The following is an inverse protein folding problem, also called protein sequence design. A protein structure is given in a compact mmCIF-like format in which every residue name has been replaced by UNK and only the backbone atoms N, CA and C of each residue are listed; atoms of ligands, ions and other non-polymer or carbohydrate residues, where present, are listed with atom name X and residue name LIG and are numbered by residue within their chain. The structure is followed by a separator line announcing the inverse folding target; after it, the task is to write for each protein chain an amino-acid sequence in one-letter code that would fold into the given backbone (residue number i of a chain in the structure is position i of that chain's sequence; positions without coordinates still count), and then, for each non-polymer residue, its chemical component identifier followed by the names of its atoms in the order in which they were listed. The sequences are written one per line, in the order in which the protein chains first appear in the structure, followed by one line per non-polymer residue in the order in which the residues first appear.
data_IF_618631192389
#
_entry.id   IF_618631192389
#
_cell.length_a   1.000
_cell.length_b   1.000
_cell.length_c   1.000
_cell.angle_alpha   90.00
_cell.angle_beta   90.00
_cell.angle_gamma   90.00
#
_symmetry.space_group_name_H-M   'P 1'
#
loop_
_entity.id
_entity.type
_entity.pdbx_description
1 polymer ?
#
# COMPACT_ATOMS: atom_id res chain seq x y z
N UNK A 1 2.92 19.70 -24.01
CA UNK A 1 2.26 19.29 -25.07
C UNK A 1 1.58 17.77 -23.90
N UNK A 2 0.44 18.46 -23.90
CA UNK A 2 -0.21 17.10 -23.67
C UNK A 2 -0.75 16.35 -24.66
N UNK A 3 -0.05 15.06 -24.42
CA UNK A 3 -0.82 13.98 -25.18
C UNK A 3 -1.90 13.22 -25.27
N UNK A 4 -2.72 12.73 -26.62
CA UNK A 4 -4.15 13.09 -26.67
C UNK A 4 -4.27 11.94 -25.51
N UNK A 5 -5.71 12.59 -25.05
CA UNK A 5 -6.54 11.77 -23.94
C UNK A 5 -6.05 10.40 -23.81
N UNK A 6 -5.17 9.90 -23.03
CA UNK A 6 -4.68 8.45 -22.64
C UNK A 6 -6.00 7.93 -21.56
N UNK A 7 -6.65 7.07 -22.16
CA UNK A 7 -7.74 6.71 -21.25
C UNK A 7 -7.14 6.40 -20.11
N UNK A 8 -7.56 7.24 -18.57
CA UNK A 8 -7.28 7.31 -17.79
C UNK A 8 -7.86 5.72 -16.98
N UNK A 9 -7.77 5.24 -15.71
CA UNK A 9 -8.55 4.07 -14.96
C UNK A 9 -7.45 2.86 -15.10
N UNK A 10 -7.70 1.85 -14.29
CA UNK A 10 -7.09 0.74 -14.36
C UNK A 10 -6.91 -0.16 -15.54
N UNK A 11 -7.90 -0.62 -15.57
CA UNK A 11 -8.43 -1.35 -16.89
C UNK A 11 -8.47 -0.74 -17.76
N UNK A 12 -8.69 0.71 -18.20
CA UNK A 12 -8.49 1.14 -19.70
C UNK A 12 -6.54 1.08 -19.74
N UNK A 13 -6.00 1.44 -19.22
CA UNK A 13 -4.37 1.79 -19.02
C UNK A 13 -4.13 -0.19 -19.15
N UNK A 14 -4.59 -0.77 -18.85
CA UNK A 14 -4.30 -2.45 -18.58
C UNK A 14 -5.12 -3.01 -20.11
N UNK A 15 -5.59 -2.41 -20.74
CA UNK A 15 -5.93 -2.77 -21.78
C UNK A 15 -5.37 -2.38 -23.13
N UNK A 16 -4.87 -1.19 -23.12
CA UNK A 16 -3.75 -0.66 -23.81
C UNK A 16 -2.34 -1.28 -23.32
N UNK A 17 -1.97 -1.50 -22.42
CA UNK A 17 -0.57 -2.26 -22.39
C UNK A 17 -0.63 -3.55 -22.91
N UNK A 18 -1.96 -4.40 -23.28
CA UNK A 18 -1.98 -6.32 -23.73
C UNK A 18 -1.89 -6.19 -24.92
N UNK A 19 -1.95 -5.39 -26.17
CA UNK A 19 -1.24 -5.94 -27.55
C UNK A 19 0.16 -5.55 -27.57
N UNK A 20 0.71 -4.59 -26.45
CA UNK A 20 1.97 -4.42 -26.79
C UNK A 20 2.91 -5.58 -26.09
N UNK A 21 2.09 -6.25 -25.11
CA UNK A 21 3.05 -7.22 -24.26
C UNK A 21 3.10 -8.60 -25.60
N UNK A 22 2.10 -8.61 -25.80
CA UNK A 22 1.65 -9.78 -26.89
C UNK A 22 2.99 -9.85 -28.40
N UNK A 23 2.88 -8.09 -28.87
CA UNK A 23 4.09 -7.90 -29.80
C UNK A 23 5.46 -7.79 -29.45
N UNK A 24 6.38 -8.95 -29.21
CA UNK A 24 7.70 -8.67 -29.27
C UNK A 24 8.69 -7.23 -29.60
N UNK A 25 8.18 -6.80 -31.06
CA UNK A 25 9.05 -6.24 -31.62
C UNK A 25 8.61 -4.75 -30.71
N UNK A 26 7.23 -4.28 -29.47
CA UNK A 26 6.97 -3.14 -28.61
C UNK A 26 7.52 -3.32 -27.63
N UNK A 27 7.48 -1.98 -27.50
CA UNK A 27 8.56 -1.83 -25.67
C UNK A 27 6.89 -1.89 -25.16
N UNK A 28 6.30 -2.80 -24.42
CA UNK A 28 5.41 -2.65 -23.40
C UNK A 28 5.82 -1.79 -22.03
N UNK A 29 6.98 -1.71 -21.95
CA UNK A 29 7.40 -1.45 -20.41
C UNK A 29 7.36 -0.27 -19.83
N UNK A 30 7.16 0.61 -20.65
CA UNK A 30 7.10 2.11 -20.36
C UNK A 30 5.71 2.70 -20.62
N UNK A 31 4.71 1.69 -20.62
CA UNK A 31 3.33 1.63 -20.65
C UNK A 31 2.46 1.59 -19.36
N UNK A 32 1.80 1.98 -18.86
CA UNK A 32 0.96 1.98 -17.49
C UNK A 32 -0.08 0.61 -17.65
N UNK A 33 0.59 -0.51 -17.15
CA UNK A 33 -0.51 -1.23 -16.60
C UNK A 33 -0.84 -1.75 -15.35
N UNK A 34 -1.70 -2.69 -14.93
CA UNK A 34 -1.50 -3.14 -13.60
C UNK A 34 -0.36 -4.03 -13.38
N UNK A 35 0.20 -3.93 -11.89
CA UNK A 35 1.43 -4.32 -11.63
C UNK A 35 1.13 -5.99 -11.23
N UNK A 36 1.95 -6.71 -11.77
CA UNK A 36 2.40 -7.77 -11.31
C UNK A 36 1.58 -8.64 -9.92
N UNK A 37 0.70 -9.65 -10.04
CA UNK A 37 0.49 -9.97 -9.09
C UNK A 37 -0.50 -9.19 -7.74
N UNK A 38 -0.79 -7.61 -8.30
CA UNK A 38 -2.29 -7.06 -8.02
C UNK A 38 -3.49 -7.69 -8.53
N UNK A 39 -4.66 -7.53 -7.89
CA UNK A 39 -6.08 -7.39 -8.28
C UNK A 39 -6.40 -6.82 -10.06
N UNK A 40 -6.78 -7.62 -10.44
CA UNK A 40 -6.86 -7.19 -12.16
C UNK A 40 -5.79 -7.33 -12.85
N UNK A 41 -4.62 -7.82 -12.64
CA UNK A 41 -3.81 -8.56 -13.86
C UNK A 41 -3.87 -9.68 -14.62
N UNK A 42 -3.30 -9.70 -15.73
CA UNK A 42 -4.02 -10.86 -16.72
C UNK A 42 -2.80 -10.76 -17.92
N UNK A 43 -2.41 -11.26 -18.20
CA UNK A 43 -1.62 -11.45 -19.70
C UNK A 43 -2.88 -11.80 -20.62
N UNK A 44 -4.06 -11.88 -20.66
CA UNK A 44 -4.83 -11.91 -22.00
C UNK A 44 -5.62 -11.14 -22.17
N UNK A 45 -6.75 -11.73 -21.46
CA UNK A 45 -8.07 -10.78 -21.61
C UNK A 45 -7.87 -9.44 -20.22
N UNK A 46 -8.36 -8.57 -21.18
CA UNK A 46 -8.52 -7.17 -20.15
C UNK A 46 -9.45 -7.58 -18.80
N UNK A 47 -9.00 -7.19 -17.71
CA UNK A 47 -10.28 -7.26 -16.59
C UNK A 47 -11.51 -6.28 -17.11
N UNK A 48 -12.62 -6.95 -16.75
CA UNK A 48 -13.50 -6.38 -16.67
C UNK A 48 -13.65 -5.52 -15.34
N UNK A 49 -14.81 -4.03 -15.20
CA UNK A 49 -14.93 -3.28 -13.98
C UNK A 49 -15.63 -4.40 -13.06
N UNK A 50 -14.75 -3.58 -11.58
CA UNK A 50 -16.04 -4.44 -10.30
C UNK A 50 -16.93 -3.54 -10.60
N UNK A 51 -17.90 -3.88 -9.96
CA UNK A 51 -19.30 -3.32 -9.52
C UNK A 51 -18.54 -2.34 -8.11
N UNK A 52 -18.14 -2.90 -7.26
CA UNK A 52 -17.95 -2.01 -5.94
C UNK A 52 -16.43 -1.83 -6.72
N UNK A 53 -16.47 -0.45 -5.80
CA UNK A 53 -14.27 0.39 -5.24
C UNK A 53 -13.69 -1.10 -4.94
N UNK A 54 -12.61 -1.38 -5.51
CA UNK A 54 -11.94 -2.58 -5.87
C UNK A 54 -10.22 -1.72 -5.22
N UNK A 55 -9.50 -1.84 -4.88
CA UNK A 55 -8.22 -1.59 -4.54
C UNK A 55 -6.56 -2.30 -5.91
N UNK A 56 -6.06 -1.68 -6.59
CA UNK A 56 -5.52 -2.01 -7.08
C UNK A 56 -4.10 -1.21 -7.53
N UNK A 57 -2.93 -1.61 -8.32
CA UNK A 57 -1.90 -0.54 -8.90
C UNK A 57 -1.52 -0.98 -10.13
N UNK A 58 -1.15 0.41 -10.72
CA UNK A 58 -0.38 1.19 -11.65
C UNK A 58 0.92 1.00 -11.60
N UNK A 59 1.45 0.60 -12.67
CA UNK A 59 3.10 0.79 -12.69
C UNK A 59 3.55 0.92 -14.31
N UNK A 60 4.82 1.72 -14.63
CA UNK A 60 5.32 1.38 -15.50
C UNK A 60 6.90 1.59 -15.54
N UNK A 61 6.91 1.18 -16.28
CA UNK A 61 8.52 2.18 -16.68
C UNK A 61 9.06 3.41 -16.71
N UNK A 62 9.83 3.82 -16.08
CA UNK A 62 10.35 5.28 -16.20
C UNK A 62 11.78 6.04 -16.57
N UNK A 63 12.77 5.32 -15.59
CA UNK A 63 13.72 5.50 -16.14
C UNK A 63 14.52 7.25 -16.14
N UNK A 64 14.07 8.03 -15.36
CA UNK A 64 13.92 9.36 -15.83
C UNK A 64 13.87 10.05 -14.59
N UNK A 65 14.15 11.44 -14.57
CA UNK A 65 13.94 12.09 -13.31
C UNK A 65 12.72 12.51 -12.87
N UNK A 66 13.04 12.24 -11.17
CA UNK A 66 11.69 11.92 -10.45
C UNK A 66 10.52 13.51 -10.58
N UNK A 67 9.10 12.93 -11.08
CA UNK A 67 8.41 13.78 -10.84
C UNK A 67 8.09 14.68 -9.69
N UNK A 68 8.34 14.43 -8.91
CA UNK A 68 8.52 15.28 -7.77
C UNK A 68 9.58 16.30 -7.38
N UNK A 69 10.32 16.59 -8.32
CA UNK A 69 11.44 17.72 -8.15
C UNK A 69 13.00 17.31 -7.39
N UNK A 70 12.70 16.02 -7.05
CA UNK A 70 13.79 15.91 -5.81
C UNK A 70 15.19 15.87 -6.41
N UNK A 71 15.22 15.60 -8.32
CA UNK A 71 16.47 15.50 -9.04
C UNK A 71 16.96 13.94 -8.55
N UNK A 72 16.26 13.26 -8.33
CA UNK A 72 16.39 11.74 -8.08
C UNK A 72 16.05 11.31 -9.77
N UNK A 73 16.99 9.99 -10.25
CA UNK A 73 16.46 9.13 -11.32
C UNK A 73 15.39 7.90 -10.79
N UNK A 74 14.18 8.10 -11.17
CA UNK A 74 13.30 6.78 -10.98
C UNK A 74 13.43 5.88 -11.68
N UNK A 75 13.33 4.50 -11.55
CA UNK A 75 13.86 3.11 -12.60
C UNK A 75 12.09 2.79 -12.83
N UNK A 76 10.81 3.04 -11.93
CA UNK A 76 9.68 2.99 -12.22
C UNK A 76 8.71 3.94 -11.56
N UNK A 77 7.77 4.08 -12.05
CA UNK A 77 6.45 5.58 -11.39
C UNK A 77 5.39 4.06 -10.88
N UNK A 78 4.90 4.44 -10.27
CA UNK A 78 3.53 3.43 -9.01
C UNK A 78 2.35 5.04 -9.36
N UNK A 79 1.06 3.87 -9.20
CA UNK A 79 -0.09 4.99 -8.73
C UNK A 79 -0.80 3.84 -8.53
N UNK A 80 -2.07 4.42 -7.45
CA UNK A 80 -3.21 3.87 -6.87
C UNK A 80 -3.81 4.02 -8.10
N UNK A 81 -4.89 2.36 -7.86
CA UNK A 81 -5.66 3.16 -8.99
C UNK A 81 -7.26 2.30 -8.31
N UNK A 82 -8.32 2.51 -9.13
CA UNK A 82 -8.89 1.58 -8.28
C UNK A 82 -9.80 0.93 -9.94
N UNK A 83 -10.36 -0.21 -9.67
CA UNK A 83 -11.07 -1.65 -10.94
C UNK A 83 -12.41 -1.41 -11.00
N UNK A 84 -13.36 -0.17 -10.41
CA UNK A 84 -14.74 -0.14 -9.92
C UNK A 84 -14.89 1.62 -10.97
N UNK A 85 -14.02 2.36 -10.98
CA UNK A 85 -13.95 3.51 -11.44
C UNK A 85 -12.58 4.13 -12.30
N UNK A 86 -12.67 5.30 -13.01
CA UNK A 86 -11.87 5.76 -13.38
C UNK A 86 -10.57 6.21 -12.72
N UNK A 87 -10.82 6.22 -11.21
CA UNK A 87 -9.79 6.53 -10.56
C UNK A 87 -8.41 6.64 -10.69
N UNK A 88 -7.09 6.84 -11.14
CA UNK A 88 -5.91 6.93 -10.58
C UNK A 88 -5.04 8.07 -9.14
N UNK A 89 -4.82 7.79 -8.86
CA UNK A 89 -3.65 8.32 -7.74
C UNK A 89 -2.41 9.22 -8.31
N UNK A 90 -1.82 9.43 -7.14
CA UNK A 90 -0.47 10.61 -7.66
C UNK A 90 0.50 9.69 -7.89
N UNK A 91 1.48 10.35 -9.02
CA UNK A 91 2.77 9.33 -9.10
C UNK A 91 3.87 9.24 -7.82
N UNK A 92 4.26 7.89 -7.30
CA UNK A 92 5.16 7.33 -6.18
C UNK A 92 5.78 6.75 -6.38
N UNK A 93 7.04 6.78 -5.79
CA UNK A 93 8.40 5.61 -6.11
C UNK A 93 8.50 4.56 -6.14
N UNK A 94 7.22 4.50 -4.94
CA UNK A 94 7.18 3.14 -4.01
C UNK A 94 5.60 1.95 -4.12
N UNK A 95 5.60 1.21 -4.73
CA UNK A 95 4.19 0.46 -4.94
C UNK A 95 3.94 0.80 -3.55
N UNK A 96 4.08 0.68 -2.46
CA UNK A 96 3.48 0.69 -1.04
C UNK A 96 2.85 1.76 -0.91
N UNK A 97 2.86 2.88 -1.19
CA UNK A 97 2.66 4.14 -1.10
C UNK A 97 1.13 4.45 -2.10
N UNK A 98 1.11 3.82 -3.40
CA UNK A 98 0.48 3.57 -4.25
C UNK A 98 -0.61 2.49 -3.64
N UNK A 99 -0.71 1.49 -3.11
CA UNK A 99 -1.64 0.80 -2.20
C UNK A 99 -2.11 1.84 -1.35
N UNK A 100 -1.37 2.17 -0.54
CA UNK A 100 -2.20 2.93 0.29
C UNK A 100 -2.86 4.15 -0.44
N UNK A 101 -2.64 4.63 -1.29
CA UNK A 101 -3.41 5.80 -1.95
C UNK A 101 -4.65 4.77 -2.75
N UNK A 102 -4.32 3.24 -3.10
CA UNK A 102 -5.83 3.19 -3.70
C UNK A 102 -6.88 2.54 -2.19
N UNK A 103 -5.87 2.07 -1.32
CA UNK A 103 -7.42 2.31 -0.05
C UNK A 103 -7.54 3.66 0.21
N UNK A 104 -7.07 4.40 0.44
CA UNK A 104 -7.65 5.94 0.56
C UNK A 104 -8.91 6.26 0.36
N UNK A 105 -8.45 5.85 -1.22
CA UNK A 105 -10.08 6.15 -2.49
C UNK A 105 -11.30 5.31 -2.08
N UNK A 106 -10.81 3.67 -1.90
CA UNK A 106 -11.73 2.24 -1.88
C UNK A 106 -12.08 2.43 -0.59
N UNK A 107 -11.61 2.65 0.46
CA UNK A 107 -12.09 2.02 1.61
C UNK A 107 -11.81 2.67 2.78
N UNK A 108 -12.37 3.99 2.71
CA UNK A 108 -12.35 5.33 3.74
C UNK A 108 -12.25 4.48 5.18
N UNK A 109 -11.73 5.64 6.15
CA UNK A 109 -11.15 5.05 7.40
C UNK A 109 -10.04 3.73 7.53
N UNK A 110 -9.70 2.96 6.42
CA UNK A 110 -8.65 2.18 6.52
C UNK A 110 -7.78 2.16 7.45
N UNK A 111 -7.10 3.15 7.72
CA UNK A 111 -6.02 4.34 8.25
C UNK A 111 -6.78 3.78 9.92
N UNK A 112 -7.86 4.15 10.52
CA UNK A 112 -8.07 4.32 11.88
C UNK A 112 -8.47 2.68 12.81
N UNK A 113 -8.35 2.10 11.83
CA UNK A 113 -9.05 0.25 11.88
C UNK A 113 -7.47 -0.02 12.85
N UNK A 114 -7.74 -1.07 13.94
CA UNK A 114 -6.80 -1.31 14.51
C UNK A 114 -5.93 -2.57 14.28
N UNK A 115 -4.48 -1.83 14.26
CA UNK A 115 -3.62 -2.63 13.18
C UNK A 115 -3.35 -4.22 14.23
N UNK A 116 -3.27 -5.37 13.72
CA UNK A 116 -3.25 -6.65 14.47
C UNK A 116 -1.93 -7.22 14.26
N UNK A 117 -1.58 -7.72 14.98
CA UNK A 117 -0.35 -8.82 15.01
C UNK A 117 -0.16 -9.38 13.75
N UNK A 118 0.75 -10.13 13.57
CA UNK A 118 1.54 -11.02 12.11
C UNK A 118 0.17 -12.24 12.64
N UNK A 119 -0.29 -12.97 11.35
CA UNK A 119 -1.20 -13.88 10.98
C UNK A 119 -0.45 -15.73 12.18
N UNK A 120 -0.89 -15.51 13.93
CA UNK A 120 -0.80 -17.02 13.90
C UNK A 120 -1.99 -17.59 14.71
N UNK A 121 -2.38 -18.83 14.59
CA UNK A 121 -2.96 -20.04 15.01
C UNK A 121 -4.19 -19.58 13.68
N UNK A 122 -5.47 -20.41 14.51
CA UNK A 122 -6.57 -20.69 14.04
C UNK A 122 -7.25 -19.48 14.20
N UNK A 123 -7.43 -19.11 15.16
CA UNK A 123 -8.20 -17.91 15.67
C UNK A 123 -8.19 -15.92 15.35
N UNK A 124 -7.12 -16.39 14.46
CA UNK A 124 -6.88 -14.77 14.15
C UNK A 124 -7.82 -14.59 13.54
N UNK A 125 -7.88 -15.44 11.88
CA UNK A 125 -9.57 -15.08 11.16
C UNK A 125 -10.11 -14.27 12.21
N UNK A 126 -10.97 -15.18 12.77
CA UNK A 126 -12.24 -14.64 13.70
C UNK A 126 -11.87 -13.46 14.60
N UNK A 127 -10.60 -13.19 15.32
CA UNK A 127 -10.20 -12.07 15.89
C UNK A 127 -10.15 -10.70 15.47
N UNK A 128 -9.73 -10.66 13.72
CA UNK A 128 -9.61 -9.87 12.95
C UNK A 128 -11.58 -9.07 12.53
N UNK A 129 -12.04 -10.31 12.55
CA UNK A 129 -13.74 -10.34 11.36
C UNK A 129 -14.42 -9.48 12.82
N UNK A 130 -14.10 -9.23 14.10
CA UNK A 130 -14.53 -8.93 15.33
C UNK A 130 -14.14 -7.77 15.25
N UNK A 131 -12.97 -6.95 15.26
CA UNK A 131 -12.67 -5.35 15.54
C UNK A 131 -12.70 -4.99 14.47
N UNK A 132 -12.65 -5.41 13.12
CA UNK A 132 -13.24 -4.49 11.99
C UNK A 132 -14.63 -4.16 11.73
N UNK A 133 -15.30 -3.62 11.11
CA UNK A 133 -17.14 -3.18 10.86
C UNK A 133 -17.38 -4.42 10.26
N UNK A 134 -18.60 -4.65 10.76
CA UNK A 134 -18.90 -6.00 10.17
C UNK A 134 -19.30 -5.74 8.29
N UNK A 135 -19.08 -6.79 8.06
CA UNK A 135 -18.90 -6.56 5.96
C UNK A 135 -17.98 -6.32 5.50
N UNK A 136 -16.99 -5.56 6.23
CA UNK A 136 -15.56 -4.68 5.83
C UNK A 136 -14.75 -5.86 4.77
N UNK A 137 -14.42 -6.87 5.34
CA UNK A 137 -13.76 -8.16 4.39
C UNK A 137 -14.62 -8.76 3.39
N UNK A 138 -15.83 -8.67 3.26
CA UNK A 138 -17.07 -8.91 2.20
C UNK A 138 -16.72 -8.15 0.74
N UNK A 139 -16.27 -6.65 1.38
CA UNK A 139 -15.97 -5.81 0.08
C UNK A 139 -14.51 -5.62 -0.17
N UNK A 140 -13.61 -6.26 -0.19
CA UNK A 140 -12.42 -6.59 -0.13
C UNK A 140 -11.70 -5.87 0.62
N UNK A 141 -12.23 -5.29 1.77
CA UNK A 141 -11.60 -4.18 3.16
C UNK A 141 -10.02 -4.87 3.22
N UNK A 142 -9.01 -4.04 3.44
CA UNK A 142 -8.22 -4.43 3.94
C UNK A 142 -7.50 -4.66 5.07
N UNK A 143 -6.81 -5.64 5.89
CA UNK A 143 -6.46 -5.88 7.29
C UNK A 143 -5.37 -5.32 7.38
N UNK A 144 -4.95 -4.42 8.23
CA UNK A 144 -3.43 -3.81 8.63
C UNK A 144 -2.73 -4.85 9.99
N UNK A 145 -1.39 -5.29 9.26
CA UNK A 145 -1.10 -6.21 10.05
C UNK A 145 0.45 -5.26 10.51
N UNK A 146 1.13 -5.41 11.81
CA UNK A 146 2.24 -5.48 12.69
C UNK A 146 2.98 -6.04 12.32
N UNK A 147 4.13 -5.33 11.05
CA UNK A 147 4.95 -6.47 10.97
C UNK A 147 6.60 -5.85 11.28
N UNK A 148 7.24 -6.80 12.07
CA UNK A 148 8.61 -6.54 12.53
C UNK A 148 9.52 -7.62 11.93
N UNK A 149 9.28 -8.27 10.88
CA UNK A 149 10.39 -8.79 10.07
C UNK A 149 11.07 -7.91 9.03
N UNK A 150 11.40 -8.75 7.72
CA UNK A 150 12.22 -8.51 6.74
C UNK A 150 11.09 -7.79 5.99
N UNK A 151 10.08 -8.59 5.52
CA UNK A 151 9.19 -8.85 4.74
C UNK A 151 7.98 -7.61 4.85
N UNK A 152 8.59 -6.13 4.74
CA UNK A 152 7.92 -5.04 4.51
C UNK A 152 6.54 -4.45 3.85
N UNK A 153 6.51 -5.51 2.96
CA UNK A 153 5.67 -5.10 1.56
C UNK A 153 3.79 -5.56 1.99
N UNK A 154 3.24 -4.48 1.59
CA UNK A 154 1.67 -5.16 1.08
C UNK A 154 1.51 -6.03 0.39
N UNK A 155 0.66 -7.00 1.06
CA UNK A 155 0.49 -8.83 -0.04
C UNK A 155 -1.37 -8.38 -0.29
N UNK A 156 -1.33 -8.40 -1.62
CA UNK A 156 -2.86 -8.56 -2.30
C UNK A 156 -3.23 -9.51 -2.16
N UNK A 157 -4.47 -10.16 -1.73
CA UNK A 157 -4.98 -11.19 -1.49
C UNK A 157 -5.17 -11.90 -0.39
N UNK A 158 -4.77 -11.19 0.77
CA UNK A 158 -4.27 -11.91 1.93
C UNK A 158 -4.84 -11.02 3.54
N UNK A 159 -5.37 -10.27 3.05
CA UNK A 159 -6.50 -10.68 4.19
C UNK A 159 -7.96 -11.34 4.12
N UNK A 160 -8.89 -11.65 4.86
CA UNK A 160 -9.98 -12.32 5.29
C UNK A 160 -11.32 -11.59 3.79
N UNK A 161 -11.26 -12.53 3.53
CA UNK A 161 -12.28 -11.98 2.45
C UNK A 161 -11.41 -11.67 0.75
N UNK A 162 -9.93 -11.85 1.09
CA UNK A 162 -9.52 -11.35 -0.15
C UNK A 162 -8.55 -10.26 -0.54
N UNK A 163 -9.36 -9.29 0.01
CA UNK A 163 -8.44 -7.89 -0.10
C UNK A 163 -7.04 -8.04 0.30
N UNK A 164 -6.70 -6.53 0.37
CA UNK A 164 -4.89 -6.65 1.14
C UNK A 164 -4.46 -6.90 2.38
N UNK A 165 -3.26 -7.69 2.62
CA UNK A 165 -2.79 -7.68 3.95
C UNK A 165 -1.99 -5.96 3.82
N UNK A 166 -2.19 -5.32 4.81
CA UNK A 166 -1.50 -4.12 4.69
C UNK A 166 -0.06 -4.26 5.79
N UNK A 167 1.07 -4.21 5.68
CA UNK A 167 2.22 -3.91 6.40
C UNK A 167 2.05 -2.55 7.10
N UNK A 168 2.01 -2.69 8.63
CA UNK A 168 1.90 -1.42 9.10
C UNK A 168 3.77 -1.46 10.10
N UNK A 169 4.27 -0.66 10.12
CA UNK A 169 5.63 -0.93 11.07
C UNK A 169 4.99 -0.46 12.31
N UNK A 170 5.89 -1.34 13.40
CA UNK A 170 5.38 -1.02 14.71
C UNK A 170 6.04 0.43 14.91
N UNK A 171 5.21 1.05 15.52
CA UNK A 171 5.04 2.11 16.55
C UNK A 171 6.73 2.19 16.90
N UNK A 172 7.46 3.27 16.38
CA UNK A 172 8.99 3.51 17.32
C UNK A 172 8.77 3.55 18.74
N UNK A 173 8.88 2.38 19.56
CA UNK A 173 9.27 2.53 21.04
C UNK A 173 10.53 3.41 21.04
N UNK A 174 9.90 4.50 21.58
CA UNK A 174 10.78 5.69 21.92
C UNK A 174 11.31 5.37 23.37
N UNK A 175 12.92 4.67 23.05
CA UNK A 175 13.66 4.78 24.52
C UNK A 175 13.53 5.90 25.50
N UNK A 176 12.67 5.72 26.34
CA UNK A 176 12.13 6.43 27.45
C UNK A 176 13.57 5.82 28.38
N UNK A 177 14.51 6.50 28.20
CA UNK A 177 15.71 6.26 29.50
C UNK A 177 14.99 7.47 30.54
N UNK A 178 14.43 6.05 31.38
CA UNK A 178 14.38 6.46 33.22
C UNK A 178 15.92 6.98 33.44
N UNK A 179 15.67 8.71 33.02
CA UNK A 179 16.71 9.18 34.26
C UNK A 179 16.42 8.76 35.54
N UNK A 180 16.91 8.16 36.17
CA UNK A 180 17.07 7.87 37.85
C UNK A 180 17.17 9.10 38.15
N UNK A 181 15.73 10.20 38.57
CA UNK A 181 15.84 11.45 39.26
C UNK A 181 15.51 11.15 40.08
N UNK A 182 16.77 10.36 41.23
CA UNK A 182 16.23 10.35 42.87
C UNK A 182 17.69 10.23 43.40
N UNK A 183 18.73 10.39 43.46
CA UNK A 183 19.57 10.15 43.90
C UNK A 183 20.85 11.59 43.83
N UNK A 184 19.46 12.93 43.87
CA UNK A 184 20.22 14.41 44.52
C UNK A 184 19.28 15.35 45.64
N UNK A 185 18.94 14.49 46.81
CA UNK A 185 18.63 14.94 47.93
C UNK A 185 18.79 13.57 48.97
N UNK A 186 19.54 14.52 49.78
CA UNK A 186 20.42 13.62 51.04
C UNK A 186 21.88 13.79 51.45
N UNK A 187 22.59 15.03 51.89
CA UNK A 187 23.51 15.24 52.47
C UNK A 187 24.28 15.82 52.58
N UNK A 188 23.86 17.48 52.66
CA UNK A 188 24.36 18.42 53.40
C UNK A 188 24.92 18.73 54.46
N UNK A 189 25.39 17.87 55.40
CA UNK A 189 25.99 17.91 56.73
C UNK A 189 27.24 18.22 56.63
N UNK A 190 27.88 19.71 56.24
CA UNK A 190 29.39 19.36 57.41
C UNK A 190 29.20 21.02 58.18
N UNK A 191 28.97 20.69 59.65
CA UNK A 191 29.52 21.46 60.26
C UNK A 191 30.42 20.90 61.92
N UNK A 192 31.26 21.14 62.20
CA UNK A 192 31.37 21.02 63.66
C UNK A 192 32.14 20.10 64.09
N UNK A 193 33.55 19.94 64.26
CA UNK A 193 34.32 19.88 65.05
C UNK A 193 35.73 20.61 64.95
#
# INVERSE_FOLDING_TARGET
MTTPDERRGAIARHTDYLPHYRDKNSNSRDRWRIAWGHPGFTHHTPPEPTTDHQPTVLVRNWGRLAPDGSGDIWTYLHRGACLGCTWEGPDRRRTDQAVEDAHDHTHEGWRDLPALPERRGRHWTTHATHLYPKGWFDTGGPVRTIRTGIEKRHLPGKAPGGGYDLAVQPPRTEHRTAITETLLLGYNESEAA
#
